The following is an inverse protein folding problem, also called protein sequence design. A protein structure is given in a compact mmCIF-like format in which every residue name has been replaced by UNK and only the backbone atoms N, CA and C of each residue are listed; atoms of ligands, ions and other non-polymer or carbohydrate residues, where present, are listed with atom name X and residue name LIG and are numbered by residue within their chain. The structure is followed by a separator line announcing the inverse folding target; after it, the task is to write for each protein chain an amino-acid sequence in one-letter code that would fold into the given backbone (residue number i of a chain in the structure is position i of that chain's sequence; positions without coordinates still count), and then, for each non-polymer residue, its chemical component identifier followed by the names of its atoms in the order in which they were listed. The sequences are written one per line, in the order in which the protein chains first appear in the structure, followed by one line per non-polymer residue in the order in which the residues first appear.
data_IF_404665486477
#
_entry.id   IF_404665486477
#
_cell.length_a   1.000
_cell.length_b   1.000
_cell.length_c   1.000
_cell.angle_alpha   90.00
_cell.angle_beta   90.00
_cell.angle_gamma   90.00
#
_symmetry.space_group_name_H-M   'P 1'
#
loop_
_entity.id
_entity.type
_entity.pdbx_description
1 polymer ?
#
# COMPACT_ATOMS: atom_id res chain seq x y z
N UNK A 1 -16.63 -9.28 -9.47
CA UNK A 1 -16.28 -7.89 -10.10
C UNK A 1 -17.14 -7.00 -10.52
N UNK A 2 -17.13 -6.04 -10.44
CA UNK A 2 -18.07 -5.22 -10.92
C UNK A 2 -17.21 -4.21 -12.16
N UNK A 3 -17.38 -4.09 -13.62
CA UNK A 3 -16.89 -3.48 -14.77
C UNK A 3 -15.86 -4.79 -15.05
N UNK A 4 -15.00 -4.44 -16.65
CA UNK A 4 -13.91 -5.43 -16.40
C UNK A 4 -12.99 -5.11 -16.39
N UNK A 5 -11.62 -6.04 -16.31
CA UNK A 5 -10.79 -5.73 -16.34
C UNK A 5 -9.77 -5.34 -17.62
N UNK A 6 -8.86 -4.21 -17.60
CA UNK A 6 -8.34 -3.93 -19.10
C UNK A 6 -7.55 -4.44 -19.76
N UNK A 7 -7.64 -4.98 -20.93
CA UNK A 7 -7.06 -5.85 -21.47
C UNK A 7 -6.48 -5.93 -22.92
N UNK A 8 -6.46 -4.36 -23.22
CA UNK A 8 -5.96 -3.75 -24.42
C UNK A 8 -4.43 -3.43 -23.95
N UNK A 9 -3.84 -3.21 -25.43
CA UNK A 9 -2.26 -2.79 -24.94
C UNK A 9 -2.29 -1.26 -24.45
N UNK A 10 -1.18 -1.04 -23.41
CA UNK A 10 -1.16 -0.29 -22.18
C UNK A 10 -0.74 0.83 -23.02
N UNK A 11 -1.37 2.04 -23.12
CA UNK A 11 -1.11 3.85 -23.56
C UNK A 11 0.21 3.99 -23.45
N UNK A 12 1.16 4.94 -23.98
CA UNK A 12 1.95 5.77 -23.30
C UNK A 12 1.34 6.39 -22.54
N UNK A 13 2.70 6.30 -21.57
CA UNK A 13 2.65 6.93 -20.41
C UNK A 13 2.17 9.31 -20.80
N UNK A 14 1.43 9.40 -19.57
CA UNK A 14 1.00 10.87 -19.79
C UNK A 14 2.10 11.55 -19.12
N UNK A 15 2.69 12.79 -19.01
CA UNK A 15 2.98 13.67 -18.38
C UNK A 15 3.24 13.65 -17.22
N UNK A 16 2.20 13.18 -16.80
CA UNK A 16 2.10 13.33 -15.30
C UNK A 16 2.89 11.59 -14.64
N UNK A 17 2.31 10.82 -15.54
CA UNK A 17 2.59 9.27 -15.02
C UNK A 17 4.30 9.22 -14.93
N UNK A 18 4.86 9.89 -15.60
CA UNK A 18 6.21 10.22 -16.33
C UNK A 18 6.92 10.50 -15.39
N UNK A 19 6.40 12.15 -14.72
CA UNK A 19 6.79 12.51 -13.33
C UNK A 19 6.47 11.56 -12.63
N UNK A 20 5.32 11.16 -12.27
CA UNK A 20 5.16 9.80 -11.14
C UNK A 20 6.12 8.62 -11.09
N UNK A 21 6.43 7.69 -12.01
CA UNK A 21 7.52 7.19 -12.49
C UNK A 21 8.57 7.59 -11.83
N UNK A 22 9.40 8.57 -12.76
CA UNK A 22 10.89 9.47 -11.76
C UNK A 22 10.63 9.47 -10.20
N UNK A 23 9.63 10.33 -10.04
CA UNK A 23 9.36 9.88 -8.25
C UNK A 23 9.51 8.43 -7.77
N UNK A 24 8.62 8.10 -7.80
CA UNK A 24 8.90 6.62 -7.35
C UNK A 24 9.97 5.81 -7.38
N UNK A 25 11.05 6.06 -8.55
CA UNK A 25 11.60 5.27 -8.68
C UNK A 25 13.03 5.86 -7.31
N UNK A 26 12.47 7.46 -7.53
CA UNK A 26 13.87 7.93 -6.96
C UNK A 26 13.65 7.58 -5.47
N UNK A 27 12.55 7.62 -4.92
CA UNK A 27 11.67 7.33 -3.74
C UNK A 27 12.38 5.63 -3.38
N UNK A 28 12.44 4.66 -3.85
CA UNK A 28 12.38 3.20 -3.78
C UNK A 28 13.59 3.25 -3.73
N UNK A 29 14.74 3.48 -5.12
CA UNK A 29 16.25 3.97 -5.00
C UNK A 29 16.86 4.25 -3.65
N UNK A 30 16.13 5.09 -3.10
CA UNK A 30 16.40 5.97 -1.69
C UNK A 30 16.31 4.96 -0.45
N UNK A 31 15.32 3.70 -0.45
CA UNK A 31 14.36 3.25 0.53
C UNK A 31 15.20 2.14 0.55
N UNK A 32 15.64 1.29 -0.87
CA UNK A 32 16.43 -0.12 -0.98
C UNK A 32 17.92 -0.30 -1.26
N UNK A 33 17.93 1.19 -2.18
CA UNK A 33 19.26 1.12 -2.94
C UNK A 33 20.32 1.52 -1.95
N UNK A 34 20.27 2.93 -1.46
CA UNK A 34 20.80 3.77 -0.77
C UNK A 34 20.79 3.42 1.10
N UNK A 35 19.48 2.76 1.42
CA UNK A 35 19.38 2.91 2.75
C UNK A 35 19.75 1.24 3.17
N UNK A 36 18.71 0.27 2.40
CA UNK A 36 18.89 -0.53 2.43
C UNK A 36 18.28 -1.45 3.18
N UNK A 37 18.36 -2.30 3.85
CA UNK A 37 18.08 -2.99 5.48
C UNK A 37 17.36 -2.12 6.33
N UNK A 38 15.99 -2.27 6.52
CA UNK A 38 15.36 -1.32 7.67
C UNK A 38 14.44 -2.20 8.29
N UNK A 39 15.46 -2.73 9.29
CA UNK A 39 14.35 -3.62 10.49
C UNK A 39 14.78 -3.74 11.83
N UNK A 40 14.21 -4.70 12.56
CA UNK A 40 14.78 -4.13 14.13
C UNK A 40 16.81 -4.65 14.68
N UNK A 41 16.77 -5.54 13.03
CA UNK A 41 18.19 -5.86 13.56
C UNK A 41 19.38 -5.04 12.64
N UNK A 42 18.79 -3.84 11.81
CA UNK A 42 19.23 -2.88 11.13
C UNK A 42 18.21 -2.06 11.57
N UNK A 43 18.54 -1.29 12.77
CA UNK A 43 17.66 -0.07 13.07
C UNK A 43 17.90 1.09 13.11
N UNK A 44 19.36 1.39 12.67
CA UNK A 44 19.95 2.70 11.88
C UNK A 44 19.17 2.61 11.06
N UNK A 45 19.32 1.95 9.86
CA UNK A 45 18.48 2.06 8.27
C UNK A 45 16.97 1.88 8.63
N UNK A 46 16.09 1.77 9.77
CA UNK A 46 14.94 1.99 9.73
C UNK A 46 15.25 3.42 10.47
N UNK A 47 15.31 4.01 11.45
CA UNK A 47 15.59 5.24 11.87
C UNK A 47 15.95 6.16 10.64
N UNK A 48 16.93 5.77 9.62
CA UNK A 48 17.37 6.59 8.58
C UNK A 48 15.79 6.47 7.75
N UNK A 49 14.93 5.41 7.35
CA UNK A 49 13.82 5.64 6.35
C UNK A 49 12.93 6.48 7.46
N UNK A 50 12.28 6.30 8.73
CA UNK A 50 11.83 7.35 9.36
C UNK A 50 11.73 8.59 8.70
N UNK A 51 13.13 8.75 9.44
CA UNK A 51 13.77 10.48 8.59
C UNK A 51 13.03 10.86 7.64
N UNK A 52 13.82 10.00 6.79
CA UNK A 52 13.38 10.58 5.30
C UNK A 52 12.26 10.32 4.76
N UNK A 53 11.52 9.68 5.12
CA UNK A 53 9.89 9.90 5.33
C UNK A 53 9.12 11.24 5.68
N UNK A 54 9.19 11.19 6.89
CA UNK A 54 8.80 12.21 7.60
C UNK A 54 9.56 13.82 6.99
N UNK A 55 10.68 13.99 6.86
CA UNK A 55 11.15 14.92 5.59
C UNK A 55 10.63 15.21 4.82
N UNK A 56 10.32 14.46 3.74
CA UNK A 56 9.69 14.08 2.53
C UNK A 56 7.97 14.44 2.76
N UNK A 57 7.41 14.03 3.51
CA UNK A 57 6.36 14.68 3.92
C UNK A 57 6.00 15.81 4.98
N UNK A 58 6.82 16.53 4.99
CA UNK A 58 7.25 17.94 5.83
C UNK A 58 7.13 18.45 4.25
N UNK A 59 8.23 18.89 4.03
CA UNK A 59 7.83 19.37 2.49
C UNK A 59 6.91 19.39 1.72
N UNK A 60 6.13 18.81 1.88
CA UNK A 60 4.52 18.68 1.24
C UNK A 60 3.51 19.96 2.52
N UNK A 61 4.10 20.49 2.88
CA UNK A 61 3.52 21.27 4.40
C UNK A 61 2.51 20.54 5.20
N UNK A 62 2.81 19.19 5.12
CA UNK A 62 2.10 18.35 6.01
C UNK A 62 2.74 18.41 7.30
N UNK A 63 1.96 18.61 8.49
CA UNK A 63 2.42 18.30 9.70
C UNK A 63 2.28 16.72 10.30
N UNK A 64 3.91 16.03 10.25
CA UNK A 64 3.47 15.10 10.77
C UNK A 64 3.39 14.77 11.85
N UNK A 65 2.52 13.50 12.07
CA UNK A 65 2.21 13.05 13.09
C UNK A 65 3.01 11.69 14.04
N UNK A 66 4.19 11.76 14.48
CA UNK A 66 4.75 10.20 15.17
C UNK A 66 3.74 9.76 16.09
N UNK A 67 3.09 8.21 15.99
CA UNK A 67 2.72 7.55 16.90
C UNK A 67 4.15 6.56 17.28
N UNK A 68 5.11 6.48 18.11
CA UNK A 68 6.64 6.00 19.00
C UNK A 68 5.30 5.15 19.78
N UNK A 69 6.52 3.62 19.71
CA UNK A 69 5.81 2.82 20.86
C UNK A 69 7.53 2.29 20.74
N UNK A 70 7.68 1.82 22.65
CA UNK A 70 8.72 0.97 22.64
C UNK A 70 8.60 -0.60 22.72
N UNK A 71 9.83 -1.28 22.23
CA UNK A 71 10.04 -2.79 22.19
C UNK A 71 11.16 -2.62 22.45
N UNK A 72 11.75 -3.47 23.71
CA UNK A 72 13.01 -4.02 24.26
C UNK A 72 13.96 -2.49 24.04
N UNK A 73 13.67 -1.68 24.58
CA UNK A 73 14.17 -0.15 24.85
C UNK A 73 14.89 0.69 23.29
N UNK A 74 14.07 0.02 22.48
CA UNK A 74 13.58 0.88 20.42
C UNK A 74 12.54 1.26 20.96
N UNK A 75 12.56 2.41 19.92
CA UNK A 75 11.66 3.14 20.20
C UNK A 75 10.93 3.31 18.11
N UNK A 76 9.96 2.56 18.14
CA UNK A 76 9.66 2.62 16.45
C UNK A 76 8.31 3.40 16.11
N UNK A 77 8.17 4.16 15.11
CA UNK A 77 7.38 5.71 14.59
C UNK A 77 6.24 4.58 13.63
N UNK A 78 5.40 4.65 13.33
CA UNK A 78 4.03 5.45 12.36
C UNK A 78 4.40 6.53 12.09
N UNK A 79 4.19 6.86 10.91
CA UNK A 79 4.39 8.11 10.31
C UNK A 79 2.45 8.39 9.78
N UNK A 80 2.09 9.46 10.50
CA UNK A 80 0.97 10.05 9.66
C UNK A 80 0.88 11.20 9.22
N UNK A 81 -0.19 11.34 8.08
CA UNK A 81 -0.63 12.80 7.98
C UNK A 81 -2.12 13.07 7.36
N UNK A 82 -2.64 14.15 7.51
CA UNK A 82 -3.82 14.06 7.84
C UNK A 82 -4.14 15.30 6.75
N UNK A 83 -5.60 15.12 6.06
CA UNK A 83 -5.97 16.11 5.72
C UNK A 83 -7.94 16.05 5.94
N UNK A 84 -7.78 17.03 6.86
CA UNK A 84 -9.15 16.91 7.24
C UNK A 84 -10.53 17.17 6.55
N UNK A 85 -11.18 16.41 6.63
CA UNK A 85 -12.17 16.39 5.48
C UNK A 85 -13.49 17.96 6.01
N UNK A 86 -14.19 17.90 5.01
CA UNK A 86 -14.88 19.43 4.90
C UNK A 86 -16.24 19.09 5.09
N UNK A 87 -17.04 18.17 4.69
CA UNK A 87 -18.03 17.80 4.87
C UNK A 87 -18.74 16.87 5.58
N UNK A 88 -18.01 15.74 6.02
CA UNK A 88 -17.91 14.65 6.88
C UNK A 88 -16.29 14.10 7.91
N UNK A 89 -15.97 15.22 8.34
CA UNK A 89 -14.46 15.01 8.99
C UNK A 89 -14.73 13.33 9.84
N UNK A 90 -15.65 12.98 10.23
CA UNK A 90 -15.75 11.63 11.26
C UNK A 90 -15.65 10.22 10.14
N UNK A 91 -16.07 10.96 9.08
CA UNK A 91 -15.68 9.50 8.26
C UNK A 91 -13.62 9.48 7.73
N UNK A 92 -13.04 8.64 7.98
CA UNK A 92 -12.02 8.21 7.75
C UNK A 92 -11.47 7.58 6.87
N UNK A 93 -10.69 7.86 5.70
CA UNK A 93 -10.19 7.03 4.56
C UNK A 93 -8.34 7.21 5.43
N UNK A 94 -8.36 5.68 5.62
CA UNK A 94 -6.68 5.42 5.43
C UNK A 94 -5.95 5.16 4.21
N UNK A 95 -4.89 5.11 3.74
CA UNK A 95 -3.69 4.36 2.92
C UNK A 95 -2.52 4.58 3.66
N UNK A 96 -2.49 3.45 3.39
CA UNK A 96 -0.38 3.34 3.99
C UNK A 96 0.01 1.93 3.20
N UNK A 97 1.31 2.11 3.43
CA UNK A 97 1.70 0.75 3.50
C UNK A 97 2.79 0.89 4.28
N UNK A 98 3.35 -0.35 4.61
CA UNK A 98 4.91 -0.55 5.73
C UNK A 98 6.17 0.11 4.93
N UNK A 99 6.78 0.53 5.69
CA UNK A 99 8.01 1.05 5.53
C UNK A 99 9.28 0.25 6.10
N UNK A 100 8.99 -0.83 7.38
CA UNK A 100 10.10 -1.98 7.36
C UNK A 100 10.23 -3.12 6.42
N UNK A 101 11.57 -3.67 6.50
CA UNK A 101 12.09 -5.05 5.42
C UNK A 101 11.89 -6.26 6.34
N UNK A 102 12.03 -7.32 5.63
CA UNK A 102 12.20 -8.60 6.15
C UNK A 102 13.95 -8.45 6.51
N UNK A 103 14.34 -9.01 7.10
CA UNK A 103 15.87 -9.00 7.87
C UNK A 103 16.65 -9.51 6.86
N UNK A 104 16.80 -10.49 5.86
CA UNK A 104 17.74 -10.65 4.36
C UNK A 104 17.87 -9.79 3.46
N UNK A 105 16.33 -8.75 2.85
CA UNK A 105 15.96 -8.68 2.00
C UNK A 105 16.50 -6.50 2.27
N UNK A 106 17.06 -6.49 0.85
CA UNK A 106 16.97 -4.73 0.90
C UNK A 106 15.18 -3.91 0.38
N UNK A 107 14.40 -4.79 0.02
CA UNK A 107 13.23 -5.07 0.07
C UNK A 107 12.37 -3.64 -0.86
N UNK A 108 13.00 -3.65 -1.77
CA UNK A 108 12.32 -2.50 -2.92
C UNK A 108 11.39 -2.68 -3.23
N UNK A 109 10.74 -4.19 -3.87
CA UNK A 109 9.24 -4.62 -3.77
C UNK A 109 8.61 -4.57 -3.25
N UNK A 110 9.09 -5.13 -2.39
CA UNK A 110 8.92 -5.75 -0.64
C UNK A 110 9.39 -4.99 0.82
N UNK A 111 8.11 -3.90 1.22
CA UNK A 111 7.48 -2.92 1.00
C UNK A 111 7.85 -1.47 0.38
N UNK A 112 9.30 -1.03 -0.20
CA UNK A 112 9.62 0.01 -0.59
C UNK A 112 8.90 0.40 -1.64
N UNK A 113 8.23 -0.10 -2.29
CA UNK A 113 6.78 0.00 -3.95
C UNK A 113 5.43 0.61 -2.65
N UNK A 114 5.03 0.19 -1.78
CA UNK A 114 4.13 0.59 -0.69
C UNK A 114 4.35 1.85 -0.44
N UNK A 115 5.63 1.64 0.60
CA UNK A 115 6.03 3.30 1.22
C UNK A 115 6.13 4.41 0.09
N UNK A 116 6.98 4.13 -1.07
CA UNK A 116 7.50 5.29 -1.67
C UNK A 116 5.62 5.41 -2.56
N UNK A 117 4.51 4.56 -2.71
CA UNK A 117 3.47 4.92 -3.10
C UNK A 117 2.82 5.72 -2.22
N UNK A 118 2.78 5.51 -1.00
CA UNK A 118 2.20 6.15 0.09
C UNK A 118 2.15 7.66 0.18
N UNK A 119 3.89 7.79 -0.06
CA UNK A 119 4.54 9.06 0.30
C UNK A 119 4.16 9.92 -1.01
N UNK A 120 4.06 9.34 -2.14
CA UNK A 120 3.68 10.18 -3.40
C UNK A 120 2.46 10.77 -3.75
N UNK A 121 1.48 9.15 -3.39
CA UNK A 121 -0.33 9.88 -2.96
C UNK A 121 -0.58 10.94 -2.13
N UNK A 122 0.44 11.04 -0.84
CA UNK A 122 0.68 11.97 -0.05
C UNK A 122 0.67 13.30 -0.91
N UNK A 123 1.68 12.93 -1.39
CA UNK A 123 2.07 14.69 -2.23
C UNK A 123 1.54 14.67 -3.10
N UNK A 124 0.90 13.79 -3.79
CA UNK A 124 -0.47 14.25 -5.20
C UNK A 124 -1.85 15.20 -4.20
N UNK A 125 -2.17 14.45 -2.92
CA UNK A 125 -3.20 15.54 -2.23
C UNK A 125 -2.74 16.14 -1.49
N UNK A 126 -1.33 16.72 -1.27
CA UNK A 126 -1.17 18.07 -0.72
C UNK A 126 -1.93 19.15 -1.18
N UNK A 127 -2.64 19.89 -0.18
CA UNK A 127 -3.19 21.27 0.04
C UNK A 127 -4.64 20.75 -0.88
N UNK A 128 -4.94 19.45 -1.01
CA UNK A 128 -6.58 19.52 -2.15
C UNK A 128 -7.77 19.26 -0.54
N UNK A 129 -8.52 19.07 -0.98
CA UNK A 129 -9.99 19.27 -0.08
C UNK A 129 -10.26 17.76 -0.17
N UNK A 130 -10.86 17.36 0.83
CA UNK A 130 -11.60 16.42 0.53
C UNK A 130 -13.00 16.25 1.57
N UNK A 131 -14.20 15.61 1.31
CA UNK A 131 -15.27 15.62 2.21
C UNK A 131 -14.95 14.97 3.43
N UNK A 132 -14.34 13.91 3.06
CA UNK A 132 -14.27 13.26 4.52
C UNK A 132 -12.80 12.76 4.75
N UNK A 133 -12.39 13.26 6.08
CA UNK A 133 -10.83 13.04 6.11
C UNK A 133 -10.41 11.79 5.66
N UNK A 134 -8.64 12.33 4.81
CA UNK A 134 -8.21 11.72 4.48
C UNK A 134 -6.73 11.34 5.40
N UNK A 135 -6.17 9.90 5.72
CA UNK A 135 -5.11 10.17 6.11
C UNK A 135 -3.48 9.42 5.18
N UNK A 136 -2.84 9.36 5.20
CA UNK A 136 -1.35 8.84 4.57
C UNK A 136 -0.55 8.56 6.18
N UNK A 137 -0.33 6.90 5.98
CA UNK A 137 0.25 6.42 6.83
C UNK A 137 1.13 5.38 6.88
N UNK A 138 2.19 5.53 7.16
CA UNK A 138 3.69 5.13 6.78
C UNK A 138 3.84 3.94 8.35
N UNK A 139 3.70 2.84 7.94
CA UNK A 139 3.92 1.58 8.91
C UNK A 139 5.01 0.95 9.56
N UNK A 140 5.29 0.95 10.52
CA UNK A 140 6.46 0.00 10.86
C UNK A 140 6.53 -1.42 11.55
N UNK A 141 7.23 -2.79 11.41
CA UNK A 141 6.93 -3.83 12.15
C UNK A 141 6.13 -4.35 11.46
N UNK A 142 5.88 -4.33 9.72
CA UNK A 142 4.97 -5.11 9.39
C UNK A 142 5.42 -6.81 9.44
N UNK A 143 6.86 -6.58 9.02
CA UNK A 143 7.69 -8.04 8.94
C UNK A 143 7.73 -8.83 10.09
N UNK A 144 8.44 -10.08 10.13
CA UNK A 144 8.41 -10.61 10.83
C UNK A 144 9.90 -10.38 11.81
N UNK A 145 10.12 -10.30 13.20
CA UNK A 145 9.34 -11.16 14.20
C UNK A 145 7.84 -10.54 14.66
N UNK A 146 7.78 -9.10 13.90
CA UNK A 146 6.28 -8.64 14.52
C UNK A 146 5.33 -8.89 14.12
N UNK A 147 5.05 -9.05 12.68
CA UNK A 147 3.95 -9.73 11.82
C UNK A 147 3.02 -10.60 12.63
N UNK A 148 1.74 -9.91 12.74
CA UNK A 148 0.46 -10.20 13.35
C UNK A 148 0.58 -10.46 14.52
N UNK A 149 1.63 -9.74 15.16
CA UNK A 149 1.69 -9.84 16.70
C UNK A 149 1.16 -8.28 17.14
N UNK A 150 1.01 -8.42 18.98
CA UNK A 150 0.92 -6.74 19.22
C UNK A 150 1.79 -5.54 19.43
N UNK A 151 2.67 -5.84 18.45
CA UNK A 151 3.84 -5.21 18.09
C UNK A 151 3.88 -4.45 16.33
N UNK A 152 3.25 -5.07 15.66
CA UNK A 152 2.90 -4.93 14.41
C UNK A 152 2.17 -3.24 14.39
N UNK A 153 3.02 -2.41 13.96
CA UNK A 153 2.80 -0.99 13.93
C UNK A 153 1.31 -0.52 13.37
N UNK A 154 0.77 -1.17 12.42
CA UNK A 154 -0.54 -1.46 11.72
C UNK A 154 -1.47 -1.49 12.56
N UNK A 155 -1.16 -2.61 13.34
CA UNK A 155 -2.32 -3.32 14.79
C UNK A 155 -1.95 -1.96 16.02
N UNK A 156 -0.77 -1.61 16.41
CA UNK A 156 -1.16 -0.06 17.04
C UNK A 156 -1.69 0.45 16.80
N UNK A 157 -1.48 0.95 15.48
CA UNK A 157 -1.98 2.25 15.28
C UNK A 157 -3.61 1.94 14.70
N UNK A 158 -4.35 0.67 14.45
CA UNK A 158 -5.22 0.39 14.48
C UNK A 158 -6.43 0.34 15.28
N UNK A 159 -5.74 -0.22 16.85
CA UNK A 159 -5.94 -0.23 18.16
C UNK A 159 -6.00 1.00 18.48
N UNK A 160 -5.20 2.01 18.62
CA UNK A 160 -5.53 3.22 18.52
C UNK A 160 -6.39 4.45 18.51
N UNK A 161 -6.92 3.82 16.88
CA UNK A 161 -7.87 4.44 16.27
C UNK A 161 -9.46 4.06 17.22
N UNK A 162 -9.60 2.82 17.45
CA UNK A 162 -10.90 2.17 18.23
C UNK A 162 -10.71 2.55 19.60
N UNK A 163 -9.49 2.99 20.50
CA UNK A 163 -9.69 3.48 21.35
C UNK A 163 -10.31 4.87 21.97
N UNK A 164 -10.26 5.65 20.79
CA UNK A 164 -10.43 6.57 19.71
C UNK A 164 -11.56 7.35 19.81
N UNK A 165 -12.79 5.55 19.17
CA UNK A 165 -13.92 5.48 18.60
C UNK A 165 -13.68 6.19 17.59
N UNK A 166 -12.43 6.30 16.22
CA UNK A 166 -12.54 6.70 15.12
C UNK A 166 -13.72 5.87 14.12
N UNK A 167 -14.06 6.39 13.25
CA UNK A 167 -15.08 6.12 12.49
C UNK A 167 -14.18 5.45 10.91
N UNK A 168 -13.16 4.31 10.68
CA UNK A 168 -12.46 4.20 9.52
C UNK A 168 -13.57 3.89 8.66
N UNK A 169 -13.86 4.33 7.83
CA UNK A 169 -14.50 3.63 6.86
C UNK A 169 -14.26 3.02 5.58
N UNK A 170 -12.75 3.00 5.38
CA UNK A 170 -12.30 2.79 4.19
C UNK A 170 -10.40 2.28 4.82
N UNK A 171 -9.95 1.50 4.58
CA UNK A 171 -8.57 1.10 4.81
C UNK A 171 -7.54 0.26 3.25
N UNK A 172 -6.52 1.31 2.59
CA UNK A 172 -5.93 0.32 1.96
C UNK A 172 -4.26 0.36 2.06
N UNK A 173 -4.31 -0.61 2.07
CA UNK A 173 -3.33 -1.70 2.53
C UNK A 173 -1.87 -1.72 0.86
N UNK A 174 -1.53 -0.78 0.80
CA UNK A 174 -0.39 -0.49 -0.23
C UNK A 174 0.81 -1.60 -0.14
N UNK A 175 0.78 -2.90 -0.87
CA UNK A 175 1.53 -4.29 -0.66
C UNK A 175 1.85 -4.85 -2.18
N UNK A 176 3.39 -4.21 -1.53
CA UNK A 176 4.32 -5.05 -3.11
C UNK A 176 3.23 -4.73 -4.08
N UNK A 177 3.65 -3.45 -5.04
CA UNK A 177 2.81 -3.25 -6.41
C UNK A 177 3.85 -2.90 -7.28
N UNK A 178 5.02 -3.47 -7.26
CA UNK A 178 5.97 -3.14 -8.17
C UNK A 178 6.64 -4.51 -9.46
N UNK A 179 5.50 -5.52 -9.49
CA UNK A 179 6.59 -6.81 -10.18
C UNK A 179 5.34 -7.41 -10.89
N UNK A 180 5.55 -7.19 -12.40
CA UNK A 180 4.75 -7.48 -13.53
C UNK A 180 5.34 -8.76 -14.67
N UNK A 181 4.54 -9.69 -15.23
CA UNK A 181 4.87 -10.81 -15.85
C UNK A 181 4.01 -10.83 -17.07
N UNK A 182 4.56 -10.47 -18.21
CA UNK A 182 3.02 -10.79 -19.45
C UNK A 182 3.43 -12.51 -19.77
N UNK A 183 4.27 -13.27 -19.21
CA UNK A 183 4.50 -14.71 -19.58
C UNK A 183 3.41 -15.16 -18.43
N UNK A 184 2.78 -16.36 -20.04
CA UNK A 184 1.86 -17.56 -19.43
C UNK A 184 2.18 -18.22 -17.96
N UNK A 185 1.62 -18.59 -16.93
CA UNK A 185 2.20 -19.24 -15.65
C UNK A 185 3.17 -18.37 -14.75
N UNK A 186 3.32 -17.06 -15.35
CA UNK A 186 4.32 -15.98 -14.06
C UNK A 186 3.18 -16.25 -12.75
N UNK A 187 1.82 -16.53 -12.74
CA UNK A 187 0.93 -16.20 -11.34
C UNK A 187 0.52 -17.18 -11.06
N UNK A 188 1.16 -17.51 -10.10
CA UNK A 188 0.35 -18.75 -9.10
C UNK A 188 -0.92 -18.05 -7.89
N UNK A 189 -1.52 -19.49 -7.13
CA UNK A 189 -2.43 -19.12 -6.28
C UNK A 189 -2.40 -20.21 -5.75
N UNK A 190 -3.10 -20.32 -3.90
CA UNK A 190 -3.48 -21.43 -3.33
C UNK A 190 -4.76 -21.90 -3.84
N UNK A 191 -5.04 -23.18 -4.31
CA UNK A 191 -6.06 -23.75 -4.77
C UNK A 191 -7.63 -23.41 -3.95
N UNK A 192 -8.56 -23.50 -4.78
CA UNK A 192 -8.78 -23.43 -6.28
C UNK A 192 -9.10 -22.48 -7.36
N UNK A 193 -8.00 -21.26 -6.39
CA UNK A 193 -7.71 -19.88 -7.03
C UNK A 193 -7.31 -19.85 -8.44
N UNK A 194 -6.89 -20.62 -8.92
CA UNK A 194 -5.93 -20.78 -10.50
C UNK A 194 -6.84 -21.17 -11.22
N UNK A 195 -8.25 -21.84 -11.23
CA UNK A 195 -9.56 -21.81 -11.96
C UNK A 195 -10.34 -20.83 -12.09
N UNK A 196 -10.15 -19.52 -11.83
CA UNK A 196 -10.71 -18.33 -11.40
C UNK A 196 -10.18 -17.25 -11.97
N UNK A 197 -8.82 -17.16 -11.63
CA UNK A 197 -7.84 -15.83 -11.96
C UNK A 197 -7.09 -16.14 -13.02
N UNK A 198 -6.76 -14.96 -13.43
CA UNK A 198 -5.58 -15.09 -14.92
C UNK A 198 -4.14 -15.95 -14.23
N UNK A 199 -3.46 -16.76 -14.87
CA UNK A 199 -2.14 -16.94 -14.86
C UNK A 199 -1.31 -16.12 -15.23
N UNK A 200 -1.14 -15.22 -15.90
CA UNK A 200 -0.50 -14.40 -16.46
C UNK A 200 -0.46 -13.23 -15.47
N UNK A 201 0.46 -12.84 -14.53
CA UNK A 201 0.97 -12.12 -13.66
C UNK A 201 0.98 -10.17 -13.50
N UNK A 202 0.50 -9.98 -14.64
CA UNK A 202 0.36 -8.68 -15.39
C UNK A 202 -0.69 -7.53 -14.93
N UNK A 203 -1.63 -7.94 -13.59
CA UNK A 203 -2.36 -7.13 -13.12
C UNK A 203 -2.27 -6.96 -11.68
N UNK A 204 -2.86 -5.87 -11.24
CA UNK A 204 -3.00 -5.84 -10.07
C UNK A 204 -3.80 -5.84 -9.54
N UNK A 205 -3.92 -6.74 -8.10
CA UNK A 205 -5.09 -7.35 -7.01
C UNK A 205 -5.57 -6.46 -5.94
N UNK A 206 -7.01 -6.21 -6.22
CA UNK A 206 -7.62 -5.88 -5.01
C UNK A 206 -8.30 -7.08 -3.61
N UNK A 207 -7.62 -6.83 -2.59
CA UNK A 207 -7.76 -8.28 -1.68
C UNK A 207 -8.53 -7.93 -0.63
N UNK A 208 -9.50 -8.40 -0.15
CA UNK A 208 -10.12 -8.20 1.14
C UNK A 208 -10.70 -9.19 1.74
N UNK A 209 -11.24 -9.08 2.78
CA UNK A 209 -12.09 -10.48 3.65
C UNK A 209 -13.58 -10.35 3.10
N UNK A 210 -14.78 -11.04 3.56
CA UNK A 210 -15.53 -11.19 3.08
C UNK A 210 -16.45 -9.77 3.77
N UNK A 211 -15.48 -9.31 5.23
CA UNK A 211 -16.58 -7.87 5.63
C UNK A 211 -16.10 -6.68 4.77
N UNK A 212 -14.95 -6.99 4.13
CA UNK A 212 -14.58 -5.99 2.76
C UNK A 212 -15.05 -5.64 1.80
N UNK A 213 -15.68 -6.87 1.38
CA UNK A 213 -16.40 -7.16 0.10
C UNK A 213 -16.79 -5.93 -0.56
N UNK A 214 -17.48 -5.13 0.09
CA UNK A 214 -18.41 -3.85 -0.21
C UNK A 214 -17.22 -2.64 -0.60
N UNK A 215 -15.91 -2.65 0.08
CA UNK A 215 -15.05 -1.59 0.10
C UNK A 215 -14.44 -2.49 -1.05
N UNK A 216 -13.78 -3.45 -1.62
CA UNK A 216 -13.24 -3.92 -2.90
C UNK A 216 -14.06 -3.46 -3.59
N UNK A 217 -15.49 -4.03 -4.03
CA UNK A 217 -16.27 -4.00 -5.30
C UNK A 217 -16.10 -2.21 -5.46
N UNK A 218 -16.38 -1.20 -4.66
CA UNK A 218 -16.26 0.41 -4.36
C UNK A 218 -14.53 0.17 -5.10
N UNK A 219 -13.66 -0.07 -4.82
CA UNK A 219 -12.21 0.35 -5.00
C UNK A 219 -11.76 -0.88 -6.49
N UNK A 220 -12.21 -1.95 -6.68
CA UNK A 220 -12.19 -2.39 -7.88
C UNK A 220 -12.88 -1.34 -9.34
N UNK A 221 -14.51 -1.16 -8.63
CA UNK A 221 -15.24 -0.61 -9.64
C UNK A 221 -14.80 1.15 -9.69
N UNK A 222 -14.12 1.82 -9.21
CA UNK A 222 -13.14 3.10 -9.19
C UNK A 222 -12.27 2.99 -10.49
N UNK A 223 -11.06 1.77 -9.69
CA UNK A 223 -10.15 1.53 -10.36
C UNK A 223 -10.03 1.32 -11.87
N UNK A 224 -11.15 0.18 -12.18
CA UNK A 224 -11.19 -0.17 -13.41
C UNK A 224 -12.07 0.72 -14.76
N UNK A 225 -12.40 1.89 -14.15
CA UNK A 225 -13.59 3.20 -14.85
C UNK A 225 -12.03 3.93 -14.73
N UNK A 226 -11.40 4.52 -14.04
CA UNK A 226 -9.88 5.59 -14.22
C UNK A 226 -8.52 5.15 -14.80
N UNK A 227 -8.39 4.06 -14.57
CA UNK A 227 -7.23 3.28 -15.34
C UNK A 227 -7.40 2.24 -16.40
N UNK A 228 -6.51 2.35 -16.86
CA UNK A 228 -5.92 1.59 -18.53
C UNK A 228 -5.05 0.27 -18.15
N UNK A 229 -5.41 -0.50 -17.13
CA UNK A 229 -4.23 -1.46 -16.58
C UNK A 229 -5.27 -2.65 -15.87
N UNK A 230 -4.28 -3.98 -15.98
CA UNK A 230 -5.37 -5.30 -16.26
C UNK A 230 -5.43 -5.05 -14.25
N UNK A 231 -6.80 -5.56 -14.00
CA UNK A 231 -6.47 -5.41 -12.21
C UNK A 231 -7.46 -6.54 -12.09
N UNK A 232 -7.44 -7.15 -11.03
CA UNK A 232 -8.17 -8.22 -10.27
C UNK A 232 -8.73 -7.90 -8.93
N UNK A 233 -10.05 -8.39 -8.61
CA UNK A 233 -10.38 -8.23 -6.59
C UNK A 233 -11.07 -9.53 -6.44
N UNK A 234 -11.02 -9.66 -5.26
CA UNK A 234 -10.69 -10.98 -4.73
C UNK A 234 -11.46 -10.29 -2.83
N UNK A 235 -12.25 -11.12 -2.66
CA UNK A 235 -13.34 -10.85 -0.99
C UNK A 235 -13.55 -12.52 -0.90
N UNK A 236 -12.25 -12.91 -0.16
CA UNK A 236 -12.31 -13.62 0.03
C UNK A 236 -11.76 -14.04 1.69
N UNK A 237 -12.78 -15.43 2.40
CA UNK A 237 -12.27 -16.00 3.44
C UNK A 237 -11.13 -15.21 3.90
N UNK A 238 -10.61 -15.35 5.65
CA UNK A 238 -9.66 -14.91 5.81
C UNK A 238 -8.42 -15.83 6.06
N UNK A 239 -8.51 -17.38 6.14
CA UNK A 239 -8.20 -18.80 6.28
C UNK A 239 -7.53 -18.91 5.00
N UNK A 240 -7.62 -17.80 3.75
CA UNK A 240 -7.58 -18.57 2.10
C UNK A 240 -5.40 -17.59 2.83
N UNK A 241 -4.66 -18.98 2.08
CA UNK A 241 -3.17 -18.30 2.33
C UNK A 241 -2.90 -17.11 1.71
N UNK A 242 -2.54 -15.26 2.15
CA UNK A 242 -2.25 -14.62 1.10
C UNK A 242 -3.32 -13.38 1.51
N UNK A 243 -4.38 -13.90 1.79
CA UNK A 243 -6.27 -12.75 2.23
C UNK A 243 -5.42 -12.01 3.26
N UNK A 244 -4.75 -12.37 4.17
CA UNK A 244 -4.54 -11.19 5.55
C UNK A 244 -2.65 -10.71 5.78
N UNK A 245 -2.31 -11.00 4.52
CA UNK A 245 -0.53 -10.93 4.82
C UNK A 245 -0.22 -9.21 4.54
N UNK A 246 -0.84 -8.38 4.88
CA UNK A 246 -0.40 -7.03 4.93
C UNK A 246 -1.16 -6.49 6.41
N UNK A 247 -0.97 -5.25 6.24
CA UNK A 247 -1.41 -4.10 7.18
C UNK A 247 -2.87 -4.33 7.20
N UNK A 248 -3.42 -4.31 6.31
CA UNK A 248 -5.05 -4.45 6.26
C UNK A 248 -5.45 -5.47 7.26
N UNK A 249 -5.05 -5.88 7.24
CA UNK A 249 -5.74 -7.06 8.47
C UNK A 249 -5.12 -7.04 9.91
N UNK A 250 -4.17 -5.84 10.07
CA UNK A 250 -4.40 -5.21 11.79
C UNK A 250 -6.08 -4.36 11.62
N UNK A 251 -6.11 -3.85 10.81
CA UNK A 251 -7.82 -3.05 10.70
C UNK A 251 -8.77 -3.93 11.19
N UNK A 252 -8.71 -4.93 9.92
CA UNK A 252 -10.05 -6.26 10.37
C UNK A 252 -10.19 -6.51 11.46
N UNK A 253 -8.69 -6.78 12.73
CA UNK A 253 -8.94 -7.02 13.99
C UNK A 253 -9.71 -6.06 14.40
N UNK A 254 -9.88 -4.83 14.36
CA UNK A 254 -10.38 -3.71 14.80
C UNK A 254 -11.96 -3.52 14.10
N UNK A 255 -12.27 -4.33 13.35
CA UNK A 255 -13.58 -4.39 13.21
C UNK A 255 -13.96 -3.51 11.42
N UNK A 256 -12.73 -3.01 11.54
CA UNK A 256 -13.06 -1.40 10.02
C UNK A 256 -12.37 -2.39 8.83
N UNK A 257 -13.05 -1.77 7.77
CA UNK A 257 -13.19 -2.48 6.29
C UNK A 257 -11.45 -2.21 5.56
N UNK A 258 -10.93 -3.11 5.51
CA UNK A 258 -9.48 -3.00 4.47
C UNK A 258 -9.46 -3.73 3.40
N UNK A 259 -8.54 -3.27 2.14
CA UNK A 259 -8.33 -3.49 1.45
C UNK A 259 -6.83 -3.82 0.90
N UNK A 260 -6.10 -4.79 0.64
CA UNK A 260 -4.87 -4.54 0.41
C UNK A 260 -4.63 -4.44 -1.15
N UNK A 261 -3.82 -3.93 -1.73
CA UNK A 261 -3.24 -3.59 -3.24
C UNK A 261 -2.34 -3.97 -3.53
N UNK A 262 -2.29 -5.10 -3.98
CA UNK A 262 -0.90 -5.72 -4.59
C UNK A 262 -0.55 -6.12 -5.80
N UNK A 263 0.49 -6.79 -5.97
CA UNK A 263 1.02 -7.19 -7.43
C UNK A 263 0.75 -8.97 -7.00
N UNK A 264 0.69 -9.23 -5.61
CA UNK A 264 0.64 -10.43 -4.83
C UNK A 264 1.88 -11.15 -4.93
N UNK A 265 3.22 -10.14 -4.57
CA UNK A 265 4.56 -11.20 -4.35
C UNK A 265 4.49 -12.70 -3.70
N UNK A 266 4.09 -13.29 -3.00
CA UNK A 266 4.54 -14.48 -2.35
C UNK A 266 4.39 -15.67 -3.38
N UNK A 267 3.21 -15.13 -4.75
CA UNK A 267 2.34 -16.16 -5.52
C UNK A 267 2.98 -15.61 -7.02
N UNK A 268 3.70 -14.88 -7.13
CA UNK A 268 4.26 -13.95 -8.32
C UNK A 268 5.87 -13.67 -8.48
N UNK A 269 6.23 -12.95 -7.23
CA UNK A 269 8.00 -12.70 -7.53
C UNK A 269 8.69 -13.22 -6.99
N UNK A 270 9.72 -13.72 -7.78
CA UNK A 270 10.98 -14.83 -7.62
C UNK A 270 11.82 -14.47 -6.56
N UNK A 271 11.73 -12.88 -6.20
CA UNK A 271 12.73 -12.27 -5.07
C UNK A 271 12.45 -11.91 -3.82
N UNK A 272 10.69 -12.11 -4.22
CA UNK A 272 10.04 -12.28 -2.66
C UNK A 272 11.04 -12.57 -0.93
N UNK A 273 10.98 -11.63 -0.11
CA UNK A 273 12.08 -12.10 0.86
C UNK A 273 13.83 -12.73 0.47
N UNK A 274 13.85 -12.02 -0.27
CA UNK A 274 15.44 -12.59 -0.34
C UNK A 274 16.50 -11.18 -0.98
N UNK A 275 17.18 -11.07 -0.84
CA UNK A 275 18.34 -9.75 -1.29
C UNK A 275 18.62 -9.69 -2.32
N UNK A 276 17.88 -10.13 -3.21
CA UNK A 276 17.41 -10.26 -4.80
C UNK A 276 16.44 -8.88 -4.80
N UNK A 277 15.95 -8.77 -3.59
CA UNK A 277 14.84 -7.70 -4.10
C UNK A 277 15.40 -5.94 -3.92
N UNK A 278 15.85 -6.24 -4.89
CA UNK A 278 16.56 -4.86 -5.47
C UNK A 278 16.05 -3.92 -6.52
N UNK A 279 16.08 -2.22 -6.53
CA UNK A 279 15.34 -1.39 -7.51
C UNK A 279 15.23 -1.75 -8.71
N UNK A 280 16.29 -2.80 -9.53
CA UNK A 280 16.37 -2.72 -10.81
C UNK A 280 15.09 -3.85 -11.00
N UNK A 281 14.83 -4.87 -9.83
CA UNK A 281 13.48 -5.85 -10.03
C UNK A 281 12.34 -4.71 -10.19
N UNK A 282 12.30 -3.77 -10.27
CA UNK A 282 10.78 -2.93 -10.02
C UNK A 282 10.30 -2.62 -11.63
N UNK A 283 9.44 -2.98 -11.81
CA UNK A 283 8.54 -2.04 -13.21
C UNK A 283 8.33 -0.33 -12.58
N UNK A 284 8.87 0.19 -12.72
CA UNK A 284 7.79 1.76 -12.53
C UNK A 284 7.42 2.20 -13.43
N UNK A 285 6.97 1.98 -14.45
CA UNK A 285 5.90 1.99 -15.27
C UNK A 285 4.59 1.66 -15.35
N UNK A 286 4.75 0.71 -14.95
CA UNK A 286 3.35 -0.20 -14.57
C UNK A 286 3.03 0.34 -12.65
N UNK A 287 3.73 0.71 -11.88
CA UNK A 287 4.11 0.99 -10.80
C UNK A 287 2.82 2.55 -11.04
N UNK A 288 3.72 3.37 -11.85
CA UNK A 288 2.92 4.58 -11.99
C UNK A 288 1.93 4.40 -11.92
N UNK A 289 1.36 3.47 -13.27
CA UNK A 289 0.01 3.65 -13.57
C UNK A 289 -0.88 3.45 -12.78
N UNK A 290 -0.16 2.21 -12.40
CA UNK A 290 -1.28 1.75 -10.94
C UNK A 290 -1.42 3.11 -9.50
N UNK A 291 -0.63 3.73 -9.22
CA UNK A 291 -0.31 4.47 -8.28
C UNK A 291 -1.52 5.79 -8.99
N UNK A 292 -1.17 6.52 -10.44
CA UNK A 292 -2.35 7.42 -10.98
C UNK A 292 -3.41 6.39 -11.03
N UNK A 293 -4.07 5.73 -11.16
CA UNK A 293 -5.54 4.93 -10.97
C UNK A 293 -5.89 4.97 -9.32
N UNK A 294 -5.13 4.69 -8.23
CA UNK A 294 -4.83 4.70 -7.15
C UNK A 294 -5.22 6.24 -6.69
N UNK A 295 -5.00 7.49 -7.48
CA UNK A 295 -5.26 8.67 -6.86
C UNK A 295 -6.51 9.11 -6.98
N UNK A 296 -7.00 8.47 -8.15
CA UNK A 296 -8.83 8.61 -8.73
C UNK A 296 -9.75 7.52 -7.72
N UNK A 297 -9.09 6.54 -7.59
CA UNK A 297 -9.94 5.49 -6.68
C UNK A 297 -9.94 6.04 -4.69
N UNK A 298 -8.87 6.96 -4.42
CA UNK A 298 -8.60 7.54 -3.39
C UNK A 298 -10.12 9.36 -3.11
N UNK A 299 -9.29 9.81 -4.05
CA UNK A 299 -10.40 11.01 -4.58
C UNK A 299 -11.70 10.41 -4.22
N UNK A 300 -12.50 9.43 -5.11
CA UNK A 300 -13.89 9.08 -5.20
C UNK A 300 -13.98 8.67 -3.46
N UNK A 301 -13.15 7.74 -2.58
CA UNK A 301 -13.42 7.10 -1.81
C UNK A 301 -13.45 8.21 -0.66
N UNK A 302 -12.59 9.51 -0.74
CA UNK A 302 -12.43 10.79 -0.10
C UNK A 302 -13.91 11.49 0.00
N UNK A 303 -14.59 11.44 -0.96
CA UNK A 303 -16.01 11.83 -1.48
C UNK A 303 -15.54 13.09 -1.89
N UNK A 304 -14.68 13.65 -2.77
CA UNK A 304 -14.25 14.91 -3.62
C UNK A 304 -14.36 14.70 -5.16
N UNK A 305 -15.34 15.43 -5.79
CA UNK A 305 -15.10 15.57 -7.23
C UNK A 305 -14.18 14.89 -7.69
N UNK A 306 -14.32 13.99 -8.94
CA UNK A 306 -12.65 13.93 -9.61
C UNK A 306 -13.40 14.73 -10.44
N UNK A 307 -12.30 16.21 -10.63
CA UNK A 307 -11.98 16.90 -12.07
C UNK A 307 -12.70 16.55 -13.29
#
# INVERSE_FOLDING_TARGET
MPGESYNGELPPLTQKEIALQNALQQDVEKLAGEIGRRNYLYYDGLIATTNFLEQHLSESDYKVKQQGYEIDNQTYYNLEVEILGTEKPQEIVVVGGHYDSVYTSPAANDNGTGAAATLELARLFAGKKSARTLRFVEFVNEEPPFFQTDNMGSLVYAKQCRDRNENIVAMLSLETMGYYSDKIGSQRYPFPLDRIYPLQGNFIGFVGNLGSRKLVHNVVDSFRRHAKFPSEGAALPNLIPGVGWSDHWAFWQQGYPGVMVTDTAPFRYPYYHTDEDTPDKVDYERLARVVAGLEQVITELAGSKVP
#
